data_IF_147564549245
#
_entry.id   IF_147564549245
#
_cell.length_a   1.000
_cell.length_b   1.000
_cell.length_c   1.000
_cell.angle_alpha   90.00
_cell.angle_beta   90.00
_cell.angle_gamma   90.00
#
_symmetry.space_group_name_H-M   'P 1'
#
loop_
_entity.id
_entity.type
_entity.pdbx_description
1 polymer ?
#
# COMPACT_ATOMS: atom_id res chain seq x y z
N UNK A 1 17.37 2.95 -5.93
CA UNK A 1 16.62 2.90 -7.13
C UNK A 1 15.77 4.12 -7.83
N UNK A 2 15.41 4.26 -9.23
CA UNK A 2 15.12 5.29 -10.05
C UNK A 2 14.08 5.64 -9.63
N UNK A 3 13.53 6.92 -9.03
CA UNK A 3 12.30 7.53 -8.61
C UNK A 3 11.67 7.39 -10.31
N UNK A 4 10.18 7.07 -10.00
CA UNK A 4 8.89 6.84 -11.23
C UNK A 4 8.14 7.41 -10.99
N UNK A 5 8.11 8.84 -11.31
CA UNK A 5 6.86 9.62 -11.48
C UNK A 5 5.98 9.91 -12.34
N UNK A 6 4.67 9.40 -12.31
CA UNK A 6 3.31 8.93 -13.19
C UNK A 6 3.12 10.47 -13.00
N UNK A 7 2.25 11.27 -12.25
CA UNK A 7 1.91 12.31 -12.78
C UNK A 7 2.64 13.56 -12.15
N UNK A 8 2.58 14.98 -11.82
CA UNK A 8 2.77 16.07 -11.11
C UNK A 8 2.26 15.30 -9.45
N UNK A 9 3.38 15.09 -7.95
CA UNK A 9 3.18 14.44 -7.35
C UNK A 9 2.63 13.20 -7.10
N UNK A 10 2.35 12.67 -7.88
CA UNK A 10 2.00 10.94 -7.94
C UNK A 10 2.98 9.98 -8.36
N UNK A 11 3.78 9.22 -7.58
CA UNK A 11 4.76 8.40 -7.46
C UNK A 11 4.57 6.70 -7.58
N UNK A 12 4.72 6.30 -8.78
CA UNK A 12 5.20 4.36 -8.34
C UNK A 12 5.53 4.07 -7.47
N UNK A 13 5.51 3.36 -6.43
CA UNK A 13 6.29 2.72 -5.50
C UNK A 13 5.97 1.33 -5.19
N UNK A 14 5.23 0.72 -6.19
CA UNK A 14 5.44 -0.50 -5.99
C UNK A 14 6.80 -1.70 -6.40
N UNK A 15 6.66 -2.83 -6.35
CA UNK A 15 7.64 -3.82 -6.52
C UNK A 15 7.10 -4.72 -7.99
N UNK A 16 8.44 -5.23 -8.75
CA UNK A 16 8.24 -6.20 -9.81
C UNK A 16 8.63 -7.76 -9.42
N UNK A 17 7.97 -8.56 -9.35
CA UNK A 17 7.74 -9.91 -9.14
C UNK A 17 8.40 -10.82 -10.37
N UNK A 18 9.74 -10.48 -10.93
CA UNK A 18 9.78 -11.37 -11.82
C UNK A 18 9.77 -12.77 -11.76
N UNK A 19 10.10 -13.23 -10.88
CA UNK A 19 10.43 -14.64 -10.66
C UNK A 19 9.16 -15.26 -10.40
N UNK A 20 8.18 -14.67 -10.34
CA UNK A 20 6.54 -15.63 -9.66
C UNK A 20 5.91 -16.31 -11.04
N UNK A 21 5.46 -17.55 -11.03
CA UNK A 21 5.29 -18.64 -11.46
C UNK A 21 3.97 -18.91 -11.94
N UNK A 22 3.19 -19.02 -10.29
CA UNK A 22 2.17 -19.16 -9.93
C UNK A 22 1.36 -18.69 -9.27
N UNK A 23 0.63 -17.69 -9.78
CA UNK A 23 -0.32 -16.92 -8.88
C UNK A 23 -1.24 -17.29 -8.49
N UNK A 24 -1.76 -17.65 -8.04
CA UNK A 24 -3.29 -17.79 -7.22
C UNK A 24 -3.83 -18.89 -8.43
N UNK A 25 -2.99 -19.96 -8.97
CA UNK A 25 -3.21 -20.80 -10.05
C UNK A 25 -3.26 -20.46 -11.15
N UNK A 26 -2.82 -19.15 -11.62
CA UNK A 26 -2.60 -18.52 -12.61
C UNK A 26 -0.95 -18.42 -13.27
N UNK A 27 -0.85 -19.05 -14.19
CA UNK A 27 0.56 -19.26 -15.24
C UNK A 27 1.01 -17.55 -15.82
N UNK A 28 2.48 -17.08 -14.83
CA UNK A 28 2.81 -15.91 -14.60
C UNK A 28 3.98 -16.08 -15.21
N UNK A 29 3.96 -16.46 -16.99
CA UNK A 29 5.50 -16.50 -17.52
C UNK A 29 6.62 -15.08 -17.01
N UNK A 30 6.01 -13.98 -17.47
CA UNK A 30 6.79 -13.03 -17.16
C UNK A 30 6.74 -12.28 -16.04
N UNK A 31 6.48 -12.90 -14.88
CA UNK A 31 6.39 -12.45 -13.65
C UNK A 31 4.91 -11.34 -13.80
N UNK A 32 4.87 -10.82 -12.22
CA UNK A 32 3.68 -10.00 -12.13
C UNK A 32 4.46 -8.87 -11.77
N UNK A 33 3.73 -7.73 -11.12
CA UNK A 33 3.72 -6.41 -10.61
C UNK A 33 2.84 -6.11 -9.20
N UNK A 34 3.05 -6.05 -8.31
CA UNK A 34 2.29 -4.95 -7.11
C UNK A 34 2.57 -3.79 -7.05
N UNK A 35 1.67 -3.29 -7.52
CA UNK A 35 1.61 -1.65 -7.66
C UNK A 35 0.78 -1.23 -6.79
N UNK A 36 1.50 -0.22 -6.15
CA UNK A 36 1.13 0.73 -4.83
C UNK A 36 1.80 1.97 -5.89
N UNK A 37 0.85 3.29 -5.16
CA UNK A 37 1.07 4.69 -5.39
C UNK A 37 1.33 5.81 -4.33
N UNK A 38 2.31 6.76 -4.61
CA UNK A 38 2.49 7.80 -3.46
C UNK A 38 1.81 9.16 -3.78
N UNK A 39 1.08 9.12 -3.45
CA UNK A 39 0.44 10.92 -3.74
C UNK A 39 0.90 11.85 -2.39
N UNK A 40 1.88 13.37 -2.56
CA UNK A 40 2.52 13.77 -2.26
C UNK A 40 1.69 15.02 -2.40
N UNK A 41 0.92 15.63 -1.47
CA UNK A 41 0.20 17.45 -1.07
C UNK A 41 0.15 17.32 0.28
N UNK A 42 -0.74 17.98 0.98
CA UNK A 42 -0.67 18.88 1.80
C UNK A 42 -0.89 17.88 3.04
N UNK A 43 -1.57 16.27 2.57
CA UNK A 43 -1.54 14.91 3.40
C UNK A 43 -0.90 13.93 2.06
N UNK A 44 0.13 13.11 2.89
CA UNK A 44 0.46 12.37 2.01
C UNK A 44 -0.30 10.97 2.48
N UNK A 45 -0.75 10.15 0.87
CA UNK A 45 -1.29 8.74 1.08
C UNK A 45 -0.74 8.04 0.26
N UNK A 46 -0.07 6.77 0.94
CA UNK A 46 -0.14 5.84 0.15
C UNK A 46 -1.01 4.88 -0.46
N UNK A 47 -1.52 4.36 -1.36
CA UNK A 47 -2.48 3.66 -1.92
C UNK A 47 -2.02 2.20 -2.03
N UNK A 48 -2.39 1.37 -1.40
CA UNK A 48 -2.35 -0.01 -1.27
C UNK A 48 -1.10 -0.44 -0.93
N UNK A 49 -0.37 -1.48 -0.57
CA UNK A 49 0.57 -1.93 -0.42
C UNK A 49 0.88 -2.93 -1.57
N UNK A 50 2.53 -3.81 -0.97
CA UNK A 50 3.05 -4.93 -1.81
C UNK A 50 2.74 -6.15 -1.14
N UNK A 51 3.15 -7.22 -1.57
CA UNK A 51 3.41 -8.39 -1.32
C UNK A 51 4.39 -8.76 0.10
N UNK A 52 4.55 -9.07 1.37
CA UNK A 52 5.78 -9.10 2.25
C UNK A 52 6.79 -8.74 2.04
N UNK A 53 7.37 -10.01 1.02
CA UNK A 53 8.49 -9.68 0.86
C UNK A 53 9.24 -8.92 0.15
N UNK A 54 8.32 -7.81 -0.74
CA UNK A 54 8.79 -6.99 -1.31
C UNK A 54 8.96 -5.76 -0.45
N UNK A 55 7.77 -5.59 1.00
CA UNK A 55 7.67 -4.57 1.42
C UNK A 55 9.17 -3.57 2.01
N UNK A 56 10.21 -4.48 2.23
CA UNK A 56 11.77 -3.31 1.87
C UNK A 56 11.41 -2.58 0.99
N UNK A 57 11.55 -3.43 -0.81
CA UNK A 57 11.36 -2.39 -2.10
C UNK A 57 10.38 -1.29 -1.57
N UNK A 58 9.61 -1.47 -1.46
CA UNK A 58 8.20 -0.68 -1.35
C UNK A 58 8.93 0.75 -0.74
N UNK A 59 9.15 0.18 0.70
CA UNK A 59 9.68 1.26 1.55
C UNK A 59 10.82 2.38 1.45
N UNK A 60 12.10 1.42 0.83
CA UNK A 60 13.31 2.20 -0.23
C UNK A 60 12.52 3.38 -1.26
N UNK A 61 11.49 2.57 -1.96
CA UNK A 61 11.36 3.83 -2.78
C UNK A 61 10.16 5.11 -2.31
N UNK A 62 9.94 4.67 -1.18
CA UNK A 62 9.00 5.89 -0.28
C UNK A 62 10.00 6.77 0.11
N UNK A 63 11.16 6.01 0.20
CA UNK A 63 11.94 6.46 1.16
C UNK A 63 13.00 7.73 0.59
N UNK A 64 12.97 7.36 -0.88
CA UNK A 64 13.40 8.13 -1.97
C UNK A 64 12.55 9.52 -2.52
N UNK A 65 11.38 9.89 -2.16
CA UNK A 65 10.10 10.72 -2.34
C UNK A 65 9.97 11.48 -0.68
N UNK A 66 9.51 10.93 -0.03
CA UNK A 66 9.37 11.45 1.37
C UNK A 66 9.72 10.64 2.90
N UNK A 67 10.37 11.02 3.75
CA UNK A 67 10.11 10.21 5.08
C UNK A 67 9.18 9.03 5.58
N UNK A 68 9.15 7.56 5.17
CA UNK A 68 8.03 7.24 5.60
C UNK A 68 7.10 7.26 6.84
N UNK A 69 7.98 7.69 7.64
CA UNK A 69 7.07 8.15 9.03
C UNK A 69 6.08 9.70 8.56
N UNK A 70 5.99 10.25 7.54
CA UNK A 70 5.12 11.48 7.40
C UNK A 70 3.78 11.15 6.92
N UNK A 71 3.31 10.12 6.14
CA UNK A 71 2.43 9.61 5.73
C UNK A 71 1.22 9.26 6.75
N UNK A 72 0.56 10.31 6.03
CA UNK A 72 -0.75 10.47 6.82
C UNK A 72 -2.15 8.91 6.88
N UNK A 73 -2.00 8.88 5.35
CA UNK A 73 -3.33 8.18 5.04
C UNK A 73 -2.51 7.10 4.13
N UNK A 74 -3.51 5.52 4.63
CA UNK A 74 -2.72 4.43 3.72
C UNK A 74 -3.75 3.71 3.33
N UNK A 75 -4.72 4.33 1.85
CA UNK A 75 -5.58 3.56 1.60
C UNK A 75 -5.31 1.88 1.03
N UNK A 76 -5.96 1.08 1.81
CA UNK A 76 -6.47 -0.09 1.20
C UNK A 76 -7.69 -0.80 0.62
N UNK A 77 -7.28 -1.04 -0.76
CA UNK A 77 -8.88 -1.05 -1.91
C UNK A 77 -9.15 -2.16 -1.49
N UNK A 78 -8.07 -3.54 -1.30
CA UNK A 78 -8.10 -5.01 -1.44
C UNK A 78 -7.65 -5.37 -0.19
N UNK A 79 -8.15 -6.41 0.37
CA UNK A 79 -7.50 -7.02 1.64
C UNK A 79 -6.36 -8.15 1.17
N UNK A 80 -6.43 -9.02 0.06
CA UNK A 80 -5.41 -10.55 -0.28
C UNK A 80 -4.51 -9.90 0.12
N UNK A 81 -3.70 -10.75 0.33
CA UNK A 81 -2.19 -10.67 0.84
C UNK A 81 -1.30 -9.87 -0.03
N UNK A 82 -1.32 -10.37 -1.65
CA UNK A 82 -0.59 -9.60 -2.18
C UNK A 82 -0.58 -8.17 -2.59
N UNK A 83 -1.60 -7.73 -1.70
CA UNK A 83 -1.71 -6.05 -1.83
C UNK A 83 -1.91 -5.59 -0.05
N UNK A 84 -1.86 -6.45 0.70
CA UNK A 84 -2.11 -6.08 1.82
C UNK A 84 -0.94 -6.43 2.85
N UNK A 85 -0.25 -7.54 2.82
CA UNK A 85 0.99 -8.75 3.74
C UNK A 85 1.57 -7.34 4.10
N UNK A 86 2.19 -6.23 3.88
CA UNK A 86 2.84 -5.31 4.07
C UNK A 86 2.33 -4.00 4.71
N UNK A 87 1.58 -4.08 4.73
CA UNK A 87 0.58 -3.19 5.63
C UNK A 87 1.04 -3.15 6.90
N UNK A 88 1.29 -4.45 8.04
CA UNK A 88 2.00 -4.34 9.06
C UNK A 88 3.38 -3.56 9.05
N UNK A 89 3.98 -3.38 8.45
CA UNK A 89 5.62 -2.70 8.17
C UNK A 89 5.55 -1.42 7.81
N UNK A 90 4.43 -0.98 6.89
CA UNK A 90 3.89 0.36 6.82
C UNK A 90 4.14 1.05 8.31
N UNK A 91 2.85 0.71 8.80
CA UNK A 91 2.45 0.75 10.06
C UNK A 91 3.19 0.97 11.36
N UNK A 92 4.17 0.09 11.40
CA UNK A 92 4.98 -0.10 11.95
C UNK A 92 6.42 1.28 11.79
N UNK A 93 6.45 2.30 10.53
CA UNK A 93 7.01 2.93 10.61
C UNK A 93 6.15 4.19 10.23
N UNK A 94 4.37 4.36 10.21
CA UNK A 94 4.12 5.36 9.97
C UNK A 94 2.61 5.29 10.89
N UNK A 95 3.36 5.00 12.33
CA UNK A 95 1.97 4.31 13.19
C UNK A 95 0.96 5.60 13.70
N UNK A 96 0.91 6.68 13.25
CA UNK A 96 0.07 7.56 13.04
C UNK A 96 -0.60 8.09 12.07
N UNK A 97 -0.30 7.15 10.55
CA UNK A 97 -1.42 7.06 9.69
C UNK A 97 -2.30 6.65 9.85
N UNK A 98 -3.47 7.35 9.33
CA UNK A 98 -4.75 6.54 9.10
C UNK A 98 -4.94 5.25 8.14
N UNK A 99 -5.16 4.01 8.57
CA UNK A 99 -5.92 2.99 7.18
C UNK A 99 -7.15 3.62 6.98
N UNK A 100 -7.31 3.73 5.50
CA UNK A 100 -8.58 4.05 4.68
C UNK A 100 -9.14 2.99 3.93
N UNK A 101 -9.91 2.61 4.21
CA UNK A 101 -10.81 1.22 3.51
C UNK A 101 -12.56 1.15 3.78
N UNK A 102 -13.28 0.25 3.30
CA UNK A 102 -13.97 0.01 3.69
C UNK A 102 -14.80 -1.18 5.16
N UNK A 103 -16.03 -1.28 5.31
CA UNK A 103 -16.25 -2.01 6.69
C UNK A 103 -15.52 -3.41 6.21
N UNK A 104 -15.98 -3.79 5.18
CA UNK A 104 -15.92 -5.55 4.98
C UNK A 104 -14.02 -5.51 4.68
N UNK A 105 -13.14 -4.43 4.36
CA UNK A 105 -12.32 -4.17 4.33
C UNK A 105 -11.70 -3.99 5.85
N UNK A 106 -12.11 -3.83 7.01
CA UNK A 106 -11.69 -3.31 8.42
C UNK A 106 -11.58 -4.94 8.66
N UNK A 107 -12.61 -5.49 8.43
CA UNK A 107 -13.14 -6.92 9.28
C UNK A 107 -11.77 -7.95 8.70
N UNK A 108 -12.16 -7.09 6.93
CA UNK A 108 -11.00 -8.62 6.69
C UNK A 108 -9.47 -8.43 7.04
N UNK A 109 -8.55 -7.17 7.09
CA UNK A 109 -7.50 -6.79 7.67
C UNK A 109 -7.68 -7.23 9.31
N UNK A 110 -8.05 -7.16 9.78
CA UNK A 110 -8.44 -7.66 11.36
C UNK A 110 -7.99 -9.06 11.30
N UNK A 111 -8.78 -9.49 10.29
CA UNK A 111 -8.18 -10.97 10.32
C UNK A 111 -7.27 -11.89 9.55
N UNK A 112 -6.49 -10.95 8.91
CA UNK A 112 -5.20 -11.14 8.60
C UNK A 112 -4.65 -11.12 9.42
N UNK A 113 -4.49 -9.48 9.78
CA UNK A 113 -3.07 -9.45 10.43
C UNK A 113 -3.14 -9.15 11.98
N UNK A 114 -4.57 -9.42 12.75
CA UNK A 114 -4.68 -9.08 13.76
C UNK A 114 -3.88 -7.80 14.72
N UNK A 115 -4.15 -6.97 13.96
CA UNK A 115 -3.97 -5.37 14.62
C UNK A 115 -4.44 -4.25 14.15
N UNK A 116 -4.89 -3.72 15.22
CA UNK A 116 -6.01 -2.68 15.26
C UNK A 116 -4.92 -1.26 14.86
N UNK A 117 -5.32 -0.78 13.88
CA UNK A 117 -4.58 0.91 13.29
C UNK A 117 -5.87 1.24 13.55
N UNK A 118 -5.36 3.08 13.56
CA UNK A 118 -6.30 4.21 13.30
C UNK A 118 -7.29 3.92 12.00
N UNK A 119 -8.07 3.46 11.99
CA UNK A 119 -8.72 3.22 10.47
C UNK A 119 -10.24 4.06 10.53
N UNK A 120 -10.27 4.33 9.58
CA UNK A 120 -11.28 5.49 9.20
C UNK A 120 -12.34 4.52 7.86
N UNK A 121 -13.23 4.12 8.65
CA UNK A 121 -14.49 3.43 7.11
C UNK A 121 -15.45 4.21 6.65
N UNK A 122 -14.79 4.52 5.04
CA UNK A 122 -15.73 5.09 4.18
C UNK A 122 -16.40 3.88 3.23
N UNK A 123 -17.46 4.84 2.35
CA UNK A 123 -18.38 4.35 1.53
C UNK A 123 -18.69 4.84 0.34
N UNK A 124 -19.46 4.44 -0.51
CA UNK A 124 -19.16 4.95 -1.65
C UNK A 124 -19.46 6.30 -1.99
N UNK A 125 -19.14 7.58 -2.78
CA UNK A 125 -18.99 8.95 -2.26
C UNK A 125 -18.67 9.71 -1.69
N UNK A 126 -18.27 9.00 -0.39
CA UNK A 126 -17.18 9.65 0.38
C UNK A 126 -15.82 10.49 -0.39
N UNK A 127 -15.86 11.79 0.42
CA UNK A 127 -14.50 12.32 -0.55
C UNK A 127 -13.74 12.96 1.01
N UNK A 128 -11.87 11.95 0.33
CA UNK A 128 -10.44 12.40 1.18
C UNK A 128 -10.04 13.30 0.65
N UNK A 129 -10.46 14.05 1.13
CA UNK A 129 -9.24 15.44 0.57
C UNK A 129 -7.92 15.02 1.11
N UNK A 130 -7.02 15.35 0.24
CA UNK A 130 -5.03 15.43 0.30
C UNK A 130 -4.90 16.51 0.41
#
# INVERSE_FOLDING_TARGET
MNKVQLAKDIYYVGAVDWNLRDFHGYTTPRGVTYNSYLIVDEKICLIDTVKAPFAGELLERISQIIDPAKIDYVVTNHIEPDHSSSLPMIMARAPQAKVILTEHGRTGILKHYQQNYDFQVVKEGDILDL
#
